data_IF_386114762077
#
_entry.id   IF_386114762077
#
_cell.length_a   1.000
_cell.length_b   1.000
_cell.length_c   1.000
_cell.angle_alpha   90.00
_cell.angle_beta   90.00
_cell.angle_gamma   90.00
#
_symmetry.space_group_name_H-M   'P 1'
#
loop_
_entity.id
_entity.type
_entity.pdbx_description
1 polymer ?
#
# COMPACT_ATOMS: atom_id res chain seq x y z
N UNK A 1 -6.24 18.10 22.31
CA UNK A 1 -7.71 18.03 22.33
C UNK A 1 -7.57 17.54 20.79
N UNK A 2 -7.14 18.44 19.68
CA UNK A 2 -7.42 18.05 18.62
C UNK A 2 -6.62 16.85 17.88
N UNK A 3 -5.75 16.00 18.65
CA UNK A 3 -4.72 15.07 18.39
C UNK A 3 -5.98 13.75 18.65
N UNK A 4 -6.41 14.00 20.02
CA UNK A 4 -7.30 13.07 20.12
C UNK A 4 -8.61 13.00 19.48
N UNK A 5 -8.88 14.14 19.05
CA UNK A 5 -10.24 14.04 17.74
C UNK A 5 -9.66 13.27 16.67
N UNK A 6 -8.79 13.86 16.24
CA UNK A 6 -8.16 13.05 15.02
C UNK A 6 -8.14 11.40 15.21
N UNK A 7 -7.47 11.35 16.23
CA UNK A 7 -7.73 9.65 16.12
C UNK A 7 -9.34 8.70 16.50
N UNK A 8 -9.81 10.01 16.60
CA UNK A 8 -11.01 9.39 16.60
C UNK A 8 -11.49 9.27 15.57
N UNK A 9 -11.36 10.46 14.48
CA UNK A 9 -12.09 10.34 13.27
C UNK A 9 -10.99 8.99 12.44
N UNK A 10 -9.96 8.73 12.66
CA UNK A 10 -9.26 7.07 11.85
C UNK A 10 -9.72 6.35 12.03
N UNK A 11 -10.17 6.03 13.72
CA UNK A 11 -11.05 4.63 13.85
C UNK A 11 -12.04 4.35 13.41
N UNK A 12 -12.87 5.88 13.24
CA UNK A 12 -14.36 5.17 12.92
C UNK A 12 -14.57 4.88 11.29
N UNK A 13 -13.44 5.03 10.22
CA UNK A 13 -13.49 5.14 9.63
C UNK A 13 -12.78 3.47 9.19
N UNK A 14 -11.64 2.97 10.01
CA UNK A 14 -11.65 1.75 10.26
C UNK A 14 -12.75 0.67 10.41
N UNK A 15 -13.68 1.55 11.67
CA UNK A 15 -14.97 0.44 11.70
C UNK A 15 -16.08 0.15 10.94
N UNK A 16 -16.15 1.70 9.86
CA UNK A 16 -16.74 1.64 8.88
C UNK A 16 -16.97 0.73 7.64
N UNK A 17 -15.98 0.17 7.28
CA UNK A 17 -15.07 -0.79 6.32
C UNK A 17 -16.22 -1.87 6.75
N UNK A 18 -15.83 -2.49 8.17
CA UNK A 18 -16.72 -3.96 8.32
C UNK A 18 -17.92 -3.84 8.45
N UNK A 19 -18.42 -3.11 8.28
CA UNK A 19 -20.02 -2.88 7.55
C UNK A 19 -20.90 -3.57 6.97
N UNK A 20 -20.34 -2.66 5.77
CA UNK A 20 -20.65 -3.16 4.00
C UNK A 20 -20.08 -4.63 3.76
N UNK A 21 -19.36 -5.44 3.93
CA UNK A 21 -19.66 -6.46 3.37
C UNK A 21 -20.17 -7.60 4.16
N UNK A 22 -21.60 -7.95 3.83
CA UNK A 22 -22.33 -9.12 3.80
C UNK A 22 -23.08 -9.31 2.62
N UNK A 23 -22.31 -9.58 1.69
CA UNK A 23 -23.00 -10.21 0.76
C UNK A 23 -21.99 -12.06 0.26
N UNK A 24 -23.00 -12.94 -0.02
CA UNK A 24 -22.89 -14.10 0.51
C UNK A 24 -21.66 -15.25 -0.61
N UNK A 25 -21.24 -14.85 -1.26
CA UNK A 25 -20.25 -15.18 -2.18
C UNK A 25 -18.85 -15.65 -2.28
N UNK A 26 -18.01 -15.91 -1.54
CA UNK A 26 -16.73 -16.32 -1.27
C UNK A 26 -15.75 -15.14 -0.57
N UNK A 27 -15.76 -15.30 0.23
CA UNK A 27 -15.08 -14.26 1.31
C UNK A 27 -13.29 -14.75 0.79
N UNK A 28 -12.90 -14.21 -0.27
CA UNK A 28 -11.89 -14.52 0.39
C UNK A 28 -10.96 -13.60 1.25
N UNK A 29 -10.63 -14.09 2.36
CA UNK A 29 -9.71 -13.11 2.53
C UNK A 29 -8.89 -12.48 2.66
N UNK A 30 -8.92 -11.48 2.08
CA UNK A 30 -7.70 -10.49 1.83
C UNK A 30 -6.64 -9.98 2.44
N UNK A 31 -5.41 -10.27 3.12
CA UNK A 31 -4.19 -9.95 3.81
C UNK A 31 -3.41 -9.14 3.76
N UNK A 32 -3.26 -8.82 2.02
CA UNK A 32 -2.35 -8.62 1.39
C UNK A 32 -1.29 -6.72 1.67
N UNK A 33 -3.04 -6.05 1.58
CA UNK A 33 -2.49 -4.58 2.15
C UNK A 33 -2.08 -4.50 3.98
N UNK A 34 -2.57 -5.70 4.60
CA UNK A 34 -2.33 -5.44 6.08
C UNK A 34 -0.96 -6.01 6.29
N UNK A 35 0.01 -6.85 5.15
CA UNK A 35 1.38 -7.24 5.00
C UNK A 35 2.26 -5.66 4.49
N UNK A 36 1.44 -4.92 3.66
CA UNK A 36 1.77 -4.09 3.43
C UNK A 36 2.13 -2.89 4.44
N UNK A 37 1.41 -2.53 5.23
CA UNK A 37 1.42 -2.03 6.33
C UNK A 37 2.07 -2.70 7.73
N UNK A 38 2.82 -3.86 7.75
CA UNK A 38 3.69 -4.45 8.38
C UNK A 38 4.79 -4.07 8.09
N UNK A 39 4.87 -4.50 6.98
CA UNK A 39 6.31 -4.09 6.10
C UNK A 39 7.02 -2.53 6.13
N UNK A 40 6.49 -1.73 7.13
CA UNK A 40 7.09 -0.45 7.32
C UNK A 40 8.39 -0.67 8.79
N UNK A 41 8.53 -1.89 9.21
CA UNK A 41 9.03 -2.40 10.17
C UNK A 41 10.26 -3.11 9.55
N UNK A 42 9.96 -4.07 8.95
CA UNK A 42 10.43 -5.43 8.24
C UNK A 42 11.47 -5.25 7.14
N UNK A 43 12.14 -3.92 6.92
CA UNK A 43 12.63 -4.01 5.89
C UNK A 43 12.37 -3.63 4.41
N UNK A 44 10.58 -2.87 4.62
CA UNK A 44 10.22 -1.73 3.61
C UNK A 44 10.08 -2.77 2.09
N UNK A 45 9.78 -4.29 2.38
CA UNK A 45 9.36 -5.00 1.30
C UNK A 45 8.34 -4.75 0.97
N UNK A 46 7.99 -4.45 -0.13
CA UNK A 46 6.24 -3.77 -1.06
C UNK A 46 5.42 -5.80 -1.15
N UNK A 47 5.26 -6.42 0.05
CA UNK A 47 4.83 -7.66 -0.27
C UNK A 47 3.78 -7.83 -0.57
N UNK A 48 2.70 -6.68 -0.86
CA UNK A 48 1.45 -6.78 -1.48
C UNK A 48 1.43 -6.79 -3.12
N UNK A 49 2.69 -6.23 -3.36
CA UNK A 49 3.11 -6.30 -4.47
C UNK A 49 3.48 -7.69 -5.25
N UNK A 50 4.37 -8.15 -4.77
CA UNK A 50 4.49 -9.89 -4.74
C UNK A 50 3.35 -10.42 -5.10
N UNK A 51 2.34 -10.30 -3.70
CA UNK A 51 0.89 -11.42 -3.98
C UNK A 51 0.62 -10.90 -5.51
N UNK A 52 0.04 -10.08 -5.74
CA UNK A 52 -0.58 -9.73 -6.95
C UNK A 52 0.27 -9.81 -8.43
N UNK A 53 1.54 -10.64 -8.38
CA UNK A 53 2.39 -11.21 -9.28
C UNK A 53 2.97 -10.12 -10.27
N UNK A 54 3.09 -8.63 -9.33
CA UNK A 54 3.75 -7.68 -9.57
C UNK A 54 5.35 -7.43 -9.70
N UNK A 55 6.55 -8.79 -9.72
CA UNK A 55 7.28 -8.34 -9.54
C UNK A 55 8.24 -7.34 -9.57
N UNK A 56 8.53 -6.68 -10.91
CA UNK A 56 8.90 -5.08 -11.25
C UNK A 56 8.72 -4.12 -10.62
N UNK A 57 6.84 -4.04 -10.42
CA UNK A 57 6.71 -2.65 -9.49
C UNK A 57 6.89 -3.11 -8.21
N UNK A 58 7.22 -4.20 -7.86
CA UNK A 58 7.65 -4.61 -6.03
C UNK A 58 8.94 -3.66 -6.02
N UNK A 59 9.74 -4.42 -7.17
CA UNK A 59 10.99 -3.98 -6.95
C UNK A 59 11.56 -2.20 -6.98
N UNK A 60 10.91 -1.92 -7.75
CA UNK A 60 11.22 -0.18 -8.26
C UNK A 60 10.21 0.69 -6.94
N UNK A 61 9.16 -0.01 -6.45
CA UNK A 61 8.86 0.87 -5.15
C UNK A 61 10.05 0.36 -3.76
N UNK A 62 10.63 -0.74 -3.83
CA UNK A 62 11.38 -1.04 -2.87
C UNK A 62 12.73 -0.28 -3.17
N UNK A 63 13.09 -0.49 -4.30
CA UNK A 63 14.16 0.57 -4.79
C UNK A 63 13.99 2.18 -4.08
N UNK A 64 13.07 2.65 -4.69
CA UNK A 64 12.87 3.99 -3.94
C UNK A 64 12.84 4.43 -2.87
N UNK A 65 11.53 3.47 -2.13
CA UNK A 65 11.60 3.44 -0.54
C UNK A 65 12.91 3.46 0.08
N UNK A 66 14.45 2.54 -0.48
CA UNK A 66 15.55 2.37 -0.20
C UNK A 66 16.29 3.43 0.04
N UNK A 67 16.48 4.34 -1.42
CA UNK A 67 17.02 5.44 -1.85
C UNK A 67 16.29 6.18 -0.31
N UNK A 68 15.21 6.68 -0.33
CA UNK A 68 14.87 7.80 0.96
C UNK A 68 15.09 7.54 1.90
N UNK A 69 15.38 6.10 2.43
CA UNK A 69 15.71 5.96 3.58
C UNK A 69 17.21 6.71 3.77
N UNK A 70 18.14 5.72 3.06
CA UNK A 70 19.39 6.55 2.63
C UNK A 70 19.38 7.90 2.91
N UNK A 71 18.75 8.77 2.73
CA UNK A 71 18.94 10.06 2.22
C UNK A 71 18.34 10.54 4.09
N UNK A 72 17.38 9.86 4.51
CA UNK A 72 16.85 10.47 5.72
C UNK A 72 17.96 9.51 6.53
N UNK A 73 18.77 8.89 6.85
CA UNK A 73 19.77 8.23 7.52
C UNK A 73 20.79 9.51 7.27
N UNK A 74 21.35 9.77 6.46
CA UNK A 74 22.39 10.95 5.94
C UNK A 74 21.82 12.34 6.43
N UNK A 75 20.78 12.37 6.45
CA UNK A 75 20.30 13.94 6.59
C UNK A 75 19.86 14.17 8.24
N UNK A 76 20.05 12.94 8.75
CA UNK A 76 19.88 12.96 10.34
C UNK A 76 21.29 12.50 10.47
N UNK A 77 22.45 11.96 9.99
CA UNK A 77 23.72 11.96 10.77
C UNK A 77 24.33 13.18 10.26
N UNK A 78 23.77 14.17 9.49
CA UNK A 78 24.22 15.56 9.09
C UNK A 78 23.57 16.90 10.09
N UNK A 79 22.72 16.73 10.16
CA UNK A 79 21.95 16.97 11.34
C UNK A 79 21.19 18.29 10.51
N UNK A 80 21.20 17.68 9.16
CA UNK A 80 20.23 18.94 8.42
C UNK A 80 18.61 18.26 8.56
N UNK A 81 17.64 19.04 9.35
CA UNK A 81 16.70 19.14 9.41
C UNK A 81 15.59 18.92 8.47
N UNK A 82 15.46 19.80 7.53
CA UNK A 82 15.13 19.72 6.09
C UNK A 82 15.21 18.89 4.72
N UNK A 83 16.17 18.50 5.34
CA UNK A 83 16.12 17.10 4.18
C UNK A 83 16.02 15.84 4.86
N UNK A 84 15.65 15.74 5.99
CA UNK A 84 15.16 14.75 7.12
C UNK A 84 13.81 14.85 6.80
N UNK A 85 13.10 15.78 6.84
CA UNK A 85 11.57 15.81 6.95
C UNK A 85 11.42 15.84 5.40
N UNK A 86 12.10 15.79 4.41
CA UNK A 86 12.03 15.75 3.37
C UNK A 86 12.15 13.94 2.94
N UNK A 87 13.01 13.78 3.12
CA UNK A 87 13.28 12.23 3.12
C UNK A 87 12.23 11.06 4.27
N UNK A 88 11.41 11.92 5.24
CA UNK A 88 10.72 11.47 5.84
C UNK A 88 9.25 11.27 5.23
N UNK A 89 9.18 12.43 4.53
CA UNK A 89 8.22 12.92 3.67
C UNK A 89 7.46 11.59 2.45
N UNK A 90 8.78 11.72 1.99
CA UNK A 90 8.42 10.37 0.46
C UNK A 90 8.53 9.25 1.02
N UNK A 91 9.36 8.67 2.12
CA UNK A 91 9.28 7.53 2.78
C UNK A 91 7.53 7.16 3.43
N UNK A 92 6.90 7.72 3.85
CA UNK A 92 5.63 7.96 4.05
C UNK A 92 4.77 7.64 2.99
N UNK A 93 4.60 9.14 2.11
CA UNK A 93 4.33 8.30 0.87
C UNK A 93 4.25 7.55 -0.02
N UNK A 94 5.55 7.12 0.21
CA UNK A 94 5.94 5.62 -1.08
C UNK A 94 5.42 4.21 -0.07
N UNK A 95 5.19 4.57 1.39
CA UNK A 95 4.67 3.59 1.81
C UNK A 95 2.84 3.54 1.66
N UNK A 96 2.38 4.30 1.80
CA UNK A 96 0.84 4.42 1.96
C UNK A 96 0.71 4.37 0.08
N UNK A 97 1.27 5.25 -1.02
CA UNK A 97 1.22 4.45 -1.70
C UNK A 97 1.46 2.91 -2.33
N UNK A 98 2.35 2.31 -1.81
CA UNK A 98 2.35 0.62 -1.62
C UNK A 98 1.06 -0.38 -1.18
N UNK A 99 0.78 0.46 -0.27
CA UNK A 99 -0.14 0.10 -0.04
C UNK A 99 -1.30 0.37 -0.43
N UNK A 100 -2.44 1.48 -1.13
CA UNK A 100 -2.95 1.76 -1.82
C UNK A 100 -2.86 0.84 -3.44
N UNK A 101 -1.96 0.82 -3.62
CA UNK A 101 -1.59 0.49 -5.12
C UNK A 101 -2.23 -1.28 -5.03
N UNK A 102 -1.53 -1.86 -4.26
CA UNK A 102 -1.87 -3.39 -3.65
C UNK A 102 -2.85 -3.73 -3.25
N UNK A 103 -4.03 -2.39 -2.61
CA UNK A 103 -5.36 -2.65 -2.52
C UNK A 103 -6.12 -2.41 -4.18
N UNK A 104 -5.87 -1.88 -4.61
CA UNK A 104 -6.37 -1.01 -6.21
C UNK A 104 -5.92 -2.47 -6.54
N UNK A 105 -4.79 -2.90 -7.23
CA UNK A 105 -3.98 -4.24 -7.86
C UNK A 105 -4.95 -5.24 -7.25
N UNK A 106 -5.94 -6.37 -6.41
CA UNK A 106 -6.13 -7.06 -5.63
C UNK A 106 -7.57 -6.98 -6.51
N UNK A 107 -8.55 -5.74 -5.85
CA UNK A 107 -9.79 -5.70 -6.52
C UNK A 107 -9.98 -5.24 -7.97
N UNK A 108 -9.05 -4.94 -8.72
CA UNK A 108 -9.09 -5.35 -10.17
C UNK A 108 -8.50 -6.24 -10.68
N UNK A 109 -7.84 -7.26 -9.86
CA UNK A 109 -8.07 -8.88 -10.26
C UNK A 109 -8.38 -9.34 -10.80
N UNK A 110 -10.08 -9.14 -10.66
CA UNK A 110 -11.26 -10.25 -10.82
C UNK A 110 -11.97 -9.70 -12.04
N UNK A 111 -11.71 -8.45 -12.36
CA UNK A 111 -12.39 -7.61 -13.50
C UNK A 111 -11.61 -7.98 -15.05
N UNK A 112 -12.77 -8.18 -15.88
CA UNK A 112 -12.49 -9.59 -17.08
C UNK A 112 -11.49 -8.15 -17.64
N UNK A 113 -9.95 -8.99 -18.31
CA UNK A 113 -9.72 -8.42 -19.58
C UNK A 113 -10.28 -8.50 -20.38
N UNK A 114 -10.09 -7.68 -21.50
CA UNK A 114 -10.70 -7.00 -22.98
C UNK A 114 -10.32 -8.66 -23.20
N UNK A 115 -10.07 -9.70 -23.21
CA UNK A 115 -9.58 -10.96 -23.35
C UNK A 115 -10.57 -11.65 -23.23
N UNK A 116 -11.42 -11.82 -22.63
CA UNK A 116 -12.37 -12.42 -22.27
C UNK A 116 -13.79 -12.11 -23.13
N UNK A 117 -13.64 -10.90 -22.96
CA UNK A 117 -15.10 -10.32 -24.65
C UNK A 117 -14.38 -10.62 -25.48
N UNK A 118 -13.17 -11.10 -25.61
CA UNK A 118 -13.02 -11.13 -27.50
C UNK A 118 -12.97 -12.88 -27.62
N UNK A 119 -13.32 -13.49 -26.92
CA UNK A 119 -13.73 -15.50 -26.67
C UNK A 119 -14.84 -15.27 -26.90
N UNK A 120 -15.77 -14.89 -26.24
CA UNK A 120 -17.25 -14.51 -26.11
C UNK A 120 -17.84 -14.38 -27.65
N UNK A 121 -17.39 -13.58 -28.44
CA UNK A 121 -17.84 -12.78 -29.85
C UNK A 121 -16.89 -13.86 -31.00
N UNK A 122 -16.14 -15.24 -30.45
CA UNK A 122 -16.25 -15.86 -31.51
C UNK A 122 -16.57 -17.28 -31.60
N UNK A 123 -18.00 -17.52 -30.73
CA UNK A 123 -18.49 -18.73 -30.77
C UNK A 123 -20.14 -18.21 -31.53
#
# INVERSE_FOLDING_TARGET
MIIKLFFIIIFNFIFAINVAESDTTKKIINHDWKLNVFSIGKGMIPIGQFENNKPFKAFALMSMKFYWLKEFQLAKDMSNISDRNRSFWWLLMLNLYGIIDSYVDYHLKDFPENEDLKKDKKE
#
